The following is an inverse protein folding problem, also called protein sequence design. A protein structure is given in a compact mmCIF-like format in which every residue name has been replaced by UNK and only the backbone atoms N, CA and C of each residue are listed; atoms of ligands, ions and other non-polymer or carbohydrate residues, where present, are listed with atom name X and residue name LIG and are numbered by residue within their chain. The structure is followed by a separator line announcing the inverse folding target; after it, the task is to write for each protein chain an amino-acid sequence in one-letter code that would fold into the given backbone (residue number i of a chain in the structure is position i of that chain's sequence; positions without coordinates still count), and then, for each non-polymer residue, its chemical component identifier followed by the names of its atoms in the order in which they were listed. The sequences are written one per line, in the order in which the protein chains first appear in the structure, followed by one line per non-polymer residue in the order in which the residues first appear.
data_IF_019885412674
#
_entry.id   IF_019885412674
#
_cell.length_a   1.000
_cell.length_b   1.000
_cell.length_c   1.000
_cell.angle_alpha   90.00
_cell.angle_beta   90.00
_cell.angle_gamma   90.00
#
_symmetry.space_group_name_H-M   'P 1'
#
loop_
_entity.id
_entity.type
_entity.pdbx_description
1 polymer ?
#
# COMPACT_ATOMS: atom_id res chain seq x y z
N UNK A 1 9.46 7.15 19.29
CA UNK A 1 9.58 6.97 17.50
C UNK A 1 8.25 7.26 16.68
N UNK A 2 8.27 8.17 16.12
CA UNK A 2 7.03 8.49 15.28
C UNK A 2 5.99 7.83 15.00
N UNK A 3 4.44 7.25 15.29
CA UNK A 3 3.74 6.58 14.91
C UNK A 3 3.26 6.14 13.83
N UNK A 4 3.59 7.23 12.41
CA UNK A 4 2.87 7.59 11.55
C UNK A 4 4.40 6.90 10.82
N UNK A 5 5.78 7.03 11.02
CA UNK A 5 7.03 6.11 10.86
C UNK A 5 6.52 4.94 10.86
N UNK A 6 5.97 4.17 11.95
CA UNK A 6 5.78 2.51 12.50
C UNK A 6 4.72 2.63 11.22
N UNK A 7 3.78 3.05 11.11
CA UNK A 7 2.66 2.48 10.50
C UNK A 7 2.72 2.77 9.18
N UNK A 8 3.99 3.36 8.29
CA UNK A 8 4.41 3.48 7.20
C UNK A 8 5.32 2.19 6.77
N UNK A 9 5.93 1.86 8.13
CA UNK A 9 7.26 0.84 8.10
C UNK A 9 6.23 -0.60 7.89
N UNK A 10 5.20 -0.47 8.46
CA UNK A 10 4.60 -1.92 8.60
C UNK A 10 3.48 -2.20 7.16
N UNK A 11 3.07 -1.12 6.35
CA UNK A 11 2.89 -1.22 5.27
C UNK A 11 3.94 -1.91 4.27
N UNK A 12 5.07 -1.30 4.40
CA UNK A 12 6.23 -1.58 3.93
C UNK A 12 7.14 -3.13 3.79
N UNK A 13 6.80 -2.93 4.85
CA UNK A 13 6.69 -4.83 5.58
C UNK A 13 6.09 -5.90 4.80
N UNK A 14 4.85 -5.46 4.93
CA UNK A 14 3.93 -6.32 4.41
C UNK A 14 4.24 -6.55 2.88
N UNK A 15 4.37 -5.45 2.14
CA UNK A 15 4.36 -5.00 0.88
C UNK A 15 6.28 -5.84 0.19
N UNK A 16 6.45 -6.52 1.23
CA UNK A 16 7.95 -6.41 1.31
C UNK A 16 8.13 -7.76 0.44
N UNK A 17 7.85 -9.34 0.84
CA UNK A 17 7.79 -9.90 0.21
C UNK A 17 7.35 -10.31 -1.31
N UNK A 18 7.87 -11.14 -2.05
CA UNK A 18 7.53 -11.45 -3.78
C UNK A 18 6.07 -12.00 -3.71
N UNK A 19 5.29 -11.52 -4.52
CA UNK A 19 4.00 -11.84 -4.51
C UNK A 19 2.95 -11.22 -3.75
N UNK A 20 3.35 -10.45 -2.92
CA UNK A 20 2.55 -9.79 -1.39
C UNK A 20 1.84 -8.69 -2.24
N UNK A 21 2.73 -7.87 -3.68
CA UNK A 21 1.44 -6.95 -4.30
C UNK A 21 0.64 -7.36 -5.27
N UNK A 22 -0.57 -6.70 -5.47
CA UNK A 22 -1.17 -6.60 -6.81
C UNK A 22 -1.30 -5.42 -7.44
N UNK A 23 -1.74 -5.42 -9.27
CA UNK A 23 -2.65 -4.57 -9.25
C UNK A 23 -4.19 -4.68 -9.80
N UNK A 24 -4.85 -3.59 -9.74
CA UNK A 24 -6.08 -3.43 -10.60
C UNK A 24 -7.09 -4.56 -9.51
N UNK A 25 -6.43 -4.98 -8.46
CA UNK A 25 -7.57 -5.61 -7.63
C UNK A 25 -6.99 -4.80 -5.93
N UNK A 26 -8.05 -4.24 -5.31
CA UNK A 26 -7.29 -4.11 -3.98
C UNK A 26 -6.88 -5.71 -3.06
N UNK A 27 -7.05 -6.89 -3.07
CA UNK A 27 -6.68 -8.23 -2.91
C UNK A 27 -6.88 -9.01 -3.94
N UNK A 28 -6.06 -10.34 -3.50
CA UNK A 28 -6.16 -11.14 -4.24
C UNK A 28 -6.06 -12.63 -3.08
N UNK A 29 -6.83 -13.59 -3.58
CA UNK A 29 -6.15 -14.90 -3.25
C UNK A 29 -5.44 -15.89 -3.46
N UNK A 30 -5.19 -17.25 -2.92
CA UNK A 30 -3.68 -17.82 -3.42
C UNK A 30 -3.91 -18.23 -4.64
N UNK A 31 -5.36 -18.15 -5.46
CA UNK A 31 -5.56 -18.44 -6.87
C UNK A 31 -5.60 -17.57 -7.89
N UNK A 32 -5.71 -16.46 -7.38
CA UNK A 32 -5.20 -14.75 -8.41
C UNK A 32 -6.87 -14.40 -8.17
N UNK A 33 -8.14 -14.67 -7.86
CA UNK A 33 -9.12 -14.03 -7.70
C UNK A 33 -9.00 -13.01 -6.67
N UNK A 34 -9.67 -11.82 -7.24
CA UNK A 34 -10.19 -10.82 -6.73
C UNK A 34 -11.14 -10.77 -5.41
N UNK A 35 -10.55 -10.39 -4.38
CA UNK A 35 -11.14 -10.20 -3.36
C UNK A 35 -11.88 -8.54 -3.11
N UNK A 36 -13.25 -8.46 -2.94
CA UNK A 36 -14.03 -7.31 -3.05
C UNK A 36 -14.19 -6.91 -1.41
N UNK A 37 -14.52 -7.22 -0.33
CA UNK A 37 -14.67 -7.37 0.83
C UNK A 37 -13.72 -7.41 2.26
N UNK A 38 -13.60 -6.77 3.10
CA UNK A 38 -12.43 -7.04 4.18
C UNK A 38 -12.35 -7.64 4.88
N UNK A 39 -13.42 -8.32 5.17
CA UNK A 39 -14.31 -9.65 5.71
C UNK A 39 -13.35 -11.42 5.17
N UNK A 40 -13.57 -10.73 4.15
CA UNK A 40 -12.68 -12.20 3.34
C UNK A 40 -11.57 -11.80 3.02
N UNK A 41 -11.24 -10.47 3.21
CA UNK A 41 -9.36 -10.11 3.11
C UNK A 41 -8.67 -11.04 4.27
N UNK A 42 -9.02 -10.78 5.68
CA UNK A 42 -8.60 -11.81 6.56
C UNK A 42 -8.09 -12.81 6.70
N UNK A 43 -9.43 -13.29 5.94
CA UNK A 43 -9.36 -15.26 5.98
C UNK A 43 -8.52 -15.78 5.01
N UNK A 44 -8.27 -14.90 3.83
CA UNK A 44 -7.70 -15.41 2.26
C UNK A 44 -6.99 -14.99 1.26
N UNK A 45 -7.08 -13.47 2.22
CA UNK A 45 -5.90 -12.92 0.96
C UNK A 45 -4.68 -13.23 1.22
N UNK A 46 -3.74 -13.30 -0.20
CA UNK A 46 -2.65 -13.76 -0.25
C UNK A 46 -1.66 -12.17 -0.70
N UNK A 47 -2.35 -11.39 -1.16
CA UNK A 47 -1.63 -10.12 -1.85
C UNK A 47 -2.46 -8.78 -1.88
N UNK A 48 -2.37 -7.69 -1.60
CA UNK A 48 -3.00 -6.88 -1.67
C UNK A 48 -2.21 -5.80 -2.81
N UNK A 49 -3.39 -4.67 -3.02
CA UNK A 49 -2.95 -3.35 -4.16
C UNK A 49 -1.73 -2.06 -2.66
N UNK A 50 -1.42 -1.56 -3.60
CA UNK A 50 -0.51 -0.51 -1.98
C UNK A 50 -2.22 0.26 -1.21
N UNK A 51 -3.41 0.47 -1.67
CA UNK A 51 -4.45 0.83 -0.71
C UNK A 51 -4.61 -0.47 0.38
N UNK A 52 -5.04 -1.53 -0.13
CA UNK A 52 -5.30 -2.83 0.58
C UNK A 52 -4.20 -3.02 1.32
N UNK A 53 -2.52 -2.63 1.06
CA UNK A 53 -2.05 -3.08 2.49
C UNK A 53 -1.99 -2.00 3.25
N UNK A 54 -2.55 -0.77 3.20
CA UNK A 54 -3.04 0.36 3.98
C UNK A 54 -3.90 0.29 5.14
N UNK A 55 -4.94 -0.37 4.68
CA UNK A 55 -5.87 -1.06 4.99
C UNK A 55 -6.04 -2.09 6.23
N UNK A 56 -4.88 -2.62 5.69
CA UNK A 56 -4.96 -4.25 6.75
C UNK A 56 -3.55 -3.94 7.33
N UNK A 57 -2.60 -3.18 7.15
CA UNK A 57 -1.44 -2.75 7.98
C UNK A 57 -1.02 -1.77 9.37
N UNK A 58 -2.71 -1.35 9.03
CA UNK A 58 -2.55 0.19 9.56
C UNK A 58 -3.79 0.43 10.54
N UNK A 59 -3.81 1.06 12.07
CA UNK A 59 -5.28 0.75 12.27
C UNK A 59 -5.72 2.14 11.82
N UNK A 60 -7.60 1.72 12.00
CA UNK A 60 -8.48 2.81 11.34
C UNK A 60 -8.00 4.20 11.42
N UNK A 61 -7.37 4.50 12.58
CA UNK A 61 -7.57 6.28 13.02
C UNK A 61 -6.37 6.88 12.45
N UNK A 62 -5.29 5.80 11.93
CA UNK A 62 -3.99 6.56 10.96
C UNK A 62 -4.43 6.33 9.60
N UNK A 63 -5.20 5.51 9.22
CA UNK A 63 -4.91 5.39 7.64
C UNK A 63 -4.94 6.85 6.94
N UNK A 64 -5.87 7.70 7.24
CA UNK A 64 -5.80 8.81 6.05
C UNK A 64 -4.36 9.60 6.87
N UNK A 65 -3.30 9.74 8.09
CA UNK A 65 -2.13 10.35 8.04
C UNK A 65 -1.30 9.45 7.04
N UNK A 66 -1.37 7.96 7.11
CA UNK A 66 -0.88 7.15 5.96
C UNK A 66 -0.44 7.36 4.20
N UNK A 67 -1.89 7.20 4.54
CA UNK A 67 -2.30 7.69 2.37
C UNK A 67 -1.95 8.64 2.49
N UNK A 68 -2.02 10.49 3.28
CA UNK A 68 -1.49 11.77 2.65
C UNK A 68 0.25 11.50 2.83
N UNK A 69 0.72 11.28 3.95
CA UNK A 69 1.97 10.81 3.46
C UNK A 69 2.82 10.09 2.52
N UNK A 70 1.96 8.85 1.97
CA UNK A 70 2.39 8.40 0.58
C UNK A 70 1.72 9.02 -0.81
N UNK A 71 0.39 9.80 -0.62
CA UNK A 71 0.15 10.30 -1.34
C UNK A 71 1.19 11.32 -2.40
N UNK A 72 1.50 12.39 -0.75
CA UNK A 72 2.98 13.32 -1.28
C UNK A 72 3.85 12.87 -1.78
N UNK A 73 4.00 11.62 -1.96
CA UNK A 73 5.82 11.12 -2.71
C UNK A 73 5.31 9.96 -4.22
N UNK A 74 4.17 10.55 -4.34
CA UNK A 74 3.64 9.83 -5.51
C UNK A 74 4.15 10.84 -7.04
N UNK A 75 4.40 10.38 -8.07
CA UNK A 75 4.97 11.12 -9.44
C UNK A 75 3.80 12.05 -10.07
N UNK A 76 3.47 13.22 -10.33
CA UNK A 76 2.92 13.80 -10.92
C UNK A 76 2.02 13.56 -11.69
N UNK A 77 2.65 12.15 -12.73
CA UNK A 77 1.59 11.76 -13.67
C UNK A 77 0.13 11.03 -12.58
N UNK A 78 0.55 10.73 -11.09
CA UNK A 78 -0.48 10.17 -9.94
C UNK A 78 -0.80 10.60 -9.21
N UNK A 79 -1.03 12.22 -9.70
CA UNK A 79 -1.36 13.18 -8.27
C UNK A 79 -2.65 13.42 -7.47
N UNK A 80 -2.48 12.42 -6.05
CA UNK A 80 -3.23 12.51 -5.52
C UNK A 80 -3.96 11.02 -5.06
N UNK A 81 -3.87 10.06 -6.28
CA UNK A 81 -4.85 9.00 -6.33
C UNK A 81 -3.95 7.72 -6.36
N UNK A 82 -3.86 7.04 -5.01
CA UNK A 82 -2.80 5.93 -4.83
C UNK A 82 -3.42 4.75 -6.14
N UNK A 83 -4.63 4.85 -6.09
CA UNK A 83 -5.00 3.76 -7.28
C UNK A 83 -4.47 3.92 -8.46
N UNK A 84 -4.56 4.79 -9.06
CA UNK A 84 -4.00 5.35 -10.29
C UNK A 84 -2.69 4.92 -10.34
N UNK A 85 -1.64 5.19 -9.33
CA UNK A 85 -0.04 5.06 -9.27
C UNK A 85 -0.26 3.46 -9.49
N UNK A 86 -0.71 2.74 -8.09
CA UNK A 86 -0.96 1.27 -8.30
C UNK A 86 -1.37 0.86 -9.67
N UNK A 87 -2.07 1.27 -10.50
CA UNK A 87 -2.89 0.46 -11.11
C UNK A 87 -2.35 0.88 -12.87
N UNK A 88 -1.67 1.69 -13.16
CA UNK A 88 -0.74 1.92 -14.15
C UNK A 88 0.00 0.69 -14.44
N UNK A 89 -0.22 0.41 -15.73
CA UNK A 89 0.64 -0.40 -16.80
C UNK A 89 2.00 -0.77 -16.15
N UNK A 90 3.07 0.28 -16.09
CA UNK A 90 4.45 0.59 -16.04
C UNK A 90 4.72 0.55 -14.15
N UNK A 91 3.76 0.42 -13.48
CA UNK A 91 4.09 0.43 -12.59
C UNK A 91 4.65 -1.16 -11.69
N UNK A 92 5.83 -1.49 -10.77
CA UNK A 92 6.08 -2.35 -10.30
C UNK A 92 6.24 -2.47 -8.99
N UNK A 93 6.34 -3.43 -8.04
CA UNK A 93 6.03 -3.61 -6.79
C UNK A 93 7.35 -3.16 -6.07
N UNK A 94 8.48 -2.88 -6.57
CA UNK A 94 9.64 -1.61 -6.41
C UNK A 94 9.56 -0.02 -6.37
N UNK A 95 8.67 0.24 -7.46
CA UNK A 95 7.94 1.68 -7.19
C UNK A 95 7.28 1.83 -5.95
N UNK A 96 6.38 0.72 -5.50
CA UNK A 96 5.63 0.99 -4.25
C UNK A 96 6.23 1.01 -3.14
N UNK A 97 7.51 0.37 -3.63
CA UNK A 97 8.21 0.39 -2.11
C UNK A 97 8.70 1.58 -1.74
N UNK A 98 9.22 1.98 -3.41
CA UNK A 98 10.07 3.50 -3.12
C UNK A 98 9.17 4.42 -2.90
N UNK A 99 8.29 4.82 -2.78
CA UNK A 99 7.23 5.92 -2.45
C UNK A 99 7.00 5.55 -1.14
N UNK A 100 6.72 4.25 -0.55
CA UNK A 100 6.85 4.63 0.64
C UNK A 100 7.97 4.77 1.68
N UNK A 101 8.99 4.24 1.06
CA UNK A 101 10.59 4.72 1.59
C UNK A 101 10.73 6.05 1.88
N UNK A 102 10.40 6.63 0.49
CA UNK A 102 10.51 8.12 0.36
C UNK A 102 9.95 8.94 1.26
N UNK A 103 8.24 7.94 1.67
CA UNK A 103 7.37 8.99 2.61
C UNK A 103 7.81 8.47 3.84
N UNK A 104 8.66 7.61 4.52
CA UNK A 104 9.61 7.09 5.89
C UNK A 104 10.22 8.13 5.84
N UNK A 105 11.52 8.89 4.91
CA UNK A 105 12.65 9.73 5.30
C UNK A 105 11.81 10.07 5.10
N UNK A 106 10.81 11.42 4.58
CA UNK A 106 10.40 13.06 4.60
C UNK A 106 9.37 12.78 5.98
N UNK A 107 9.28 11.79 6.31
CA UNK A 107 8.40 12.18 7.92
C UNK A 107 9.37 11.88 9.25
N UNK A 108 10.38 10.81 8.80
CA UNK A 108 11.81 10.62 9.89
C UNK A 108 12.57 12.10 10.01
N UNK A 109 13.02 12.65 9.26
CA UNK A 109 13.73 13.93 8.78
C UNK A 109 13.11 15.13 9.50
#
# INVERSE_FOLDING_TARGET
MNELVLNLQKVREYLTPKGRWTQRALFRDAAGNSISTLDEYENRATCACLLGAIHISVPPQHIDSVKRAIVGQLPPSAAGVIHWFNDDLGTRQSDVLAVIDRAIEKVAA
#
